data_IF_995603307686
#
_entry.id   IF_995603307686
#
_cell.length_a   1.000
_cell.length_b   1.000
_cell.length_c   1.000
_cell.angle_alpha   90.00
_cell.angle_beta   90.00
_cell.angle_gamma   90.00
#
_symmetry.space_group_name_H-M   'P 1'
#
loop_
_entity.id
_entity.type
_entity.pdbx_description
1 polymer ?
#
# COMPACT_ATOMS: atom_id res chain seq x y z
N UNK A 1 -14.62 -5.75 -8.00
CA UNK A 1 -15.09 -6.78 -6.56
C UNK A 1 -14.86 -8.45 -7.16
N UNK A 2 -15.27 -9.00 -8.42
CA UNK A 2 -14.89 -10.50 -9.09
C UNK A 2 -13.91 -10.79 -8.76
N UNK A 3 -12.74 -10.49 -9.09
CA UNK A 3 -11.72 -10.86 -9.19
C UNK A 3 -11.20 -11.04 -7.89
N UNK A 4 -11.65 -10.20 -6.65
CA UNK A 4 -11.07 -10.51 -5.49
C UNK A 4 -11.83 -11.68 -5.16
N UNK A 5 -13.35 -11.79 -4.79
CA UNK A 5 -14.47 -13.00 -4.42
C UNK A 5 -13.86 -14.11 -5.35
N UNK A 6 -13.20 -14.07 -6.30
CA UNK A 6 -12.53 -15.36 -7.11
C UNK A 6 -11.21 -15.79 -6.55
N UNK A 7 -10.39 -14.75 -5.98
CA UNK A 7 -8.95 -14.61 -5.07
C UNK A 7 -9.49 -15.28 -3.84
N UNK A 8 -10.73 -14.99 -3.05
CA UNK A 8 -10.76 -15.32 -2.14
C UNK A 8 -11.15 -16.66 -1.73
N UNK A 9 -12.37 -16.89 -2.53
CA UNK A 9 -13.28 -18.30 -2.77
C UNK A 9 -12.78 -19.33 -4.00
N UNK A 10 -12.19 -18.80 -5.13
CA UNK A 10 -11.90 -20.03 -6.02
C UNK A 10 -10.95 -21.07 -6.06
N UNK A 11 -10.52 -21.31 -4.95
CA UNK A 11 -9.30 -22.56 -4.69
C UNK A 11 -7.66 -22.06 -5.48
N UNK A 12 -7.56 -22.96 -5.17
CA UNK A 12 -5.49 -22.59 -5.39
C UNK A 12 -5.58 -22.26 -7.16
N UNK A 13 -6.23 -22.90 -8.00
CA UNK A 13 -5.87 -22.76 -9.43
C UNK A 13 -6.39 -20.96 -9.98
N UNK A 14 -7.81 -20.94 -9.71
CA UNK A 14 -8.27 -19.68 -9.85
C UNK A 14 -7.90 -18.45 -8.98
N UNK A 15 -7.64 -18.98 -7.53
CA UNK A 15 -6.57 -17.78 -6.83
C UNK A 15 -4.98 -17.04 -7.78
N UNK A 16 -4.57 -18.34 -8.28
CA UNK A 16 -3.48 -17.96 -9.10
C UNK A 16 -3.63 -17.52 -10.45
N UNK A 17 -4.41 -17.52 -10.99
CA UNK A 17 -4.86 -16.57 -11.99
C UNK A 17 -5.45 -15.09 -11.67
N UNK A 18 -6.59 -15.02 -10.53
CA UNK A 18 -7.15 -14.00 -10.31
C UNK A 18 -6.13 -13.07 -9.59
N UNK A 19 -5.37 -13.62 -8.77
CA UNK A 19 -4.25 -12.52 -7.73
C UNK A 19 -3.17 -11.59 -8.56
N UNK A 20 -2.51 -11.92 -9.51
CA UNK A 20 -1.60 -10.96 -10.07
C UNK A 20 -2.19 -9.76 -10.53
N UNK A 21 -3.74 -10.17 -11.30
CA UNK A 21 -4.64 -8.70 -12.34
C UNK A 21 -4.94 -8.39 -11.38
N UNK A 22 -5.07 -9.10 -9.36
CA UNK A 22 -6.01 -7.81 -8.09
C UNK A 22 -4.57 -7.01 -8.26
N UNK A 23 -3.15 -7.53 -8.10
CA UNK A 23 -2.28 -6.76 -7.95
C UNK A 23 -1.84 -5.78 -8.98
N UNK A 24 -1.20 -6.26 -10.01
CA UNK A 24 -1.24 -5.55 -10.60
C UNK A 24 -1.60 -5.18 -12.03
N UNK A 25 -1.49 -4.46 -13.00
CA UNK A 25 -1.74 -3.94 -14.26
C UNK A 25 -1.82 -5.01 -15.46
N UNK A 26 -2.13 -5.20 -16.45
CA UNK A 26 -2.21 -6.24 -17.70
C UNK A 26 -0.96 -5.68 -18.24
N UNK A 27 -0.47 -4.54 -18.23
CA UNK A 27 0.92 -4.27 -19.11
C UNK A 27 2.39 -4.44 -18.08
N UNK A 28 2.20 -3.87 -16.64
CA UNK A 28 3.06 -4.75 -15.84
C UNK A 28 3.41 -6.37 -15.74
N UNK A 29 2.41 -7.04 -16.35
CA UNK A 29 2.25 -8.60 -16.06
C UNK A 29 2.68 -8.98 -17.16
N UNK A 30 2.51 -8.46 -18.41
CA UNK A 30 3.28 -8.75 -19.75
C UNK A 30 4.73 -8.82 -19.56
N UNK A 31 5.12 -7.28 -19.06
CA UNK A 31 6.68 -6.97 -19.14
C UNK A 31 7.01 -7.92 -17.85
N UNK A 32 7.04 -8.37 -17.02
CA UNK A 32 7.71 -8.81 -16.00
C UNK A 32 7.80 -10.89 -16.58
N UNK A 33 6.77 -10.91 -17.20
CA UNK A 33 7.04 -12.32 -17.96
C UNK A 33 6.42 -13.41 -16.57
N UNK A 34 6.02 -14.83 -17.25
CA UNK A 34 5.41 -15.75 -16.24
C UNK A 34 6.07 -16.13 -15.58
N UNK A 35 7.41 -16.78 -15.71
CA UNK A 35 8.63 -16.64 -14.94
C UNK A 35 8.84 -16.26 -13.75
N UNK A 36 9.26 -14.95 -13.82
CA UNK A 36 9.56 -13.67 -12.87
C UNK A 36 8.07 -13.81 -11.62
N UNK A 37 7.07 -13.99 -12.40
CA UNK A 37 5.60 -13.66 -11.72
C UNK A 37 5.55 -15.12 -10.84
N UNK A 38 5.68 -15.78 -11.74
CA UNK A 38 5.66 -17.52 -10.23
C UNK A 38 6.60 -17.37 -9.63
N UNK A 39 7.60 -16.72 -9.63
CA UNK A 39 8.97 -17.08 -8.59
C UNK A 39 8.11 -15.93 -7.34
N UNK A 40 7.83 -14.68 -8.01
CA UNK A 40 7.09 -13.72 -6.97
C UNK A 40 6.35 -14.64 -5.94
N UNK A 41 5.19 -14.89 -7.48
CA UNK A 41 3.74 -15.22 -6.29
C UNK A 41 3.62 -16.41 -5.39
N UNK A 42 5.22 -17.64 -5.53
CA UNK A 42 5.87 -19.01 -4.95
C UNK A 42 5.81 -18.55 -3.55
N UNK A 43 6.39 -17.35 -3.26
CA UNK A 43 7.18 -17.13 -2.13
C UNK A 43 6.18 -16.37 -0.95
N UNK A 44 5.03 -15.80 -1.63
CA UNK A 44 3.96 -15.25 -0.87
C UNK A 44 2.43 -16.21 -0.80
N UNK A 45 2.63 -16.97 -1.19
CA UNK A 45 1.37 -18.41 -1.68
C UNK A 45 1.29 -20.06 -1.00
N UNK A 46 2.44 -19.72 -0.63
CA UNK A 46 2.89 -21.62 -0.38
C UNK A 46 2.37 -21.70 1.18
N UNK A 47 2.04 -20.99 1.52
CA UNK A 47 0.64 -21.18 2.99
C UNK A 47 -0.31 -20.60 3.28
N UNK A 48 -1.48 -20.48 2.21
CA UNK A 48 -2.76 -20.22 2.25
C UNK A 48 -3.50 -19.85 3.83
N UNK A 49 -3.81 -18.67 4.45
CA UNK A 49 -4.29 -18.67 5.85
C UNK A 49 -5.73 -19.08 6.26
N UNK A 50 -5.94 -19.81 7.18
CA UNK A 50 -7.13 -20.43 7.72
C UNK A 50 -8.47 -19.62 6.97
N UNK A 51 -9.44 -20.22 7.10
CA UNK A 51 -10.67 -19.47 6.49
C UNK A 51 -11.70 -18.22 7.38
N UNK A 52 -11.17 -19.17 8.72
CA UNK A 52 -11.02 -18.05 9.52
C UNK A 52 -10.93 -17.04 9.87
N UNK A 53 -9.08 -17.13 9.83
CA UNK A 53 -8.59 -15.89 9.92
C UNK A 53 -8.57 -15.22 8.42
N UNK A 54 -9.08 -15.44 7.34
CA UNK A 54 -9.30 -14.72 5.87
C UNK A 54 -10.63 -13.69 6.64
N UNK A 55 -11.90 -14.47 6.69
CA UNK A 55 -13.17 -13.64 7.55
C UNK A 55 -12.87 -12.92 8.63
N UNK A 56 -12.35 -13.02 9.32
CA UNK A 56 -11.84 -12.37 10.72
C UNK A 56 -11.07 -10.97 10.37
N UNK A 57 -10.06 -11.57 8.90
CA UNK A 57 -9.35 -9.54 8.61
C UNK A 57 -10.27 -9.10 7.78
N UNK A 58 -11.33 -9.55 7.07
CA UNK A 58 -12.06 -8.98 6.01
C UNK A 58 -13.17 -8.06 6.63
N UNK A 59 -13.39 -9.10 7.90
CA UNK A 59 -14.75 -8.26 9.20
C UNK A 59 -13.32 -6.96 9.88
N UNK A 60 -12.53 -6.92 10.13
CA UNK A 60 -11.63 -6.15 11.38
C UNK A 60 -11.50 -4.89 10.16
N UNK A 61 -11.45 -5.19 8.82
CA UNK A 61 -10.84 -4.53 7.53
C UNK A 61 -12.73 -3.70 7.58
N UNK A 62 -13.71 -4.13 7.28
CA UNK A 62 -14.94 -3.65 6.84
C UNK A 62 -15.28 -3.06 8.08
N UNK A 63 -15.10 -2.66 9.47
CA UNK A 63 -15.36 -2.23 10.18
C UNK A 63 -14.89 -1.16 10.98
N UNK A 64 -13.70 -0.85 10.45
CA UNK A 64 -12.67 0.02 10.65
C UNK A 64 -12.72 1.30 9.75
N UNK A 65 -13.20 2.06 10.89
CA UNK A 65 -13.32 3.61 10.53
C UNK A 65 -12.14 4.80 11.87
N UNK A 66 -11.51 5.56 10.79
CA UNK A 66 -10.46 6.27 11.78
C UNK A 66 -10.47 7.97 10.93
N UNK A 67 -11.57 8.23 9.93
CA UNK A 67 -11.47 9.06 9.50
C UNK A 67 -11.72 10.53 10.23
N UNK A 68 -12.42 10.77 11.31
CA UNK A 68 -12.83 11.89 11.75
C UNK A 68 -11.47 12.10 13.06
N UNK A 69 -10.30 11.05 12.89
CA UNK A 69 -8.97 11.52 13.76
C UNK A 69 -7.98 11.86 12.79
N UNK A 70 -7.86 11.98 10.96
CA UNK A 70 -7.27 11.71 10.17
C UNK A 70 -6.73 13.46 10.59
N UNK A 71 -7.52 14.42 10.91
CA UNK A 71 -6.66 15.57 11.20
C UNK A 71 -5.96 16.03 12.85
N UNK A 72 -5.95 14.88 13.28
CA UNK A 72 -4.68 14.56 14.07
C UNK A 72 -3.37 14.02 14.50
N UNK A 73 -3.15 14.20 12.59
CA UNK A 73 -1.98 13.50 12.69
C UNK A 73 -1.16 14.62 12.20
N UNK A 74 -0.33 15.63 12.96
CA UNK A 74 0.12 16.43 12.70
C UNK A 74 1.91 16.01 12.14
N UNK A 75 2.06 14.84 12.29
CA UNK A 75 3.54 14.39 11.69
C UNK A 75 4.03 14.11 9.86
N UNK A 76 4.71 14.98 9.59
CA UNK A 76 4.74 14.89 8.04
C UNK A 76 4.16 13.07 7.40
N UNK A 77 3.75 12.71 6.71
CA UNK A 77 3.30 11.63 6.51
C UNK A 77 3.07 11.66 4.25
N UNK A 78 3.54 10.60 4.21
CA UNK A 78 3.66 9.96 3.16
C UNK A 78 2.78 9.11 2.48
N UNK A 79 2.22 9.74 1.50
CA UNK A 79 0.82 8.54 1.09
C UNK A 79 1.30 8.03 -0.30
N UNK A 80 1.41 6.69 -0.72
CA UNK A 80 1.72 6.41 -2.18
C UNK A 80 0.37 6.00 -2.46
N UNK A 81 0.02 6.79 -3.60
CA UNK A 81 -1.13 6.57 -4.76
C UNK A 81 -0.94 5.93 -5.64
N UNK A 82 -1.00 4.30 -6.23
CA UNK A 82 -1.01 3.92 -7.26
C UNK A 82 -2.14 4.27 -8.11
N UNK A 83 -2.35 4.42 -9.51
CA UNK A 83 -3.67 5.62 -10.21
C UNK A 83 -4.13 3.53 -10.92
N UNK A 84 -3.54 2.22 -11.02
CA UNK A 84 -4.10 1.29 -11.49
C UNK A 84 -5.05 0.52 -10.62
N UNK A 85 -4.62 0.49 -9.07
CA UNK A 85 -5.17 0.04 -7.96
C UNK A 85 -7.11 -0.15 -8.21
N UNK A 86 -7.07 -1.43 -8.48
CA UNK A 86 -8.78 -1.95 -8.88
C UNK A 86 -9.11 -2.15 -7.19
N UNK A 87 -7.76 -3.01 -6.49
CA UNK A 87 -8.57 -3.94 -4.99
C UNK A 87 -8.95 -2.22 -3.72
N UNK A 88 -8.20 -1.47 -4.35
CA UNK A 88 -8.38 0.04 -3.25
C UNK A 88 -8.07 1.45 -4.09
N UNK A 89 -9.48 1.95 -4.30
CA UNK A 89 -9.75 2.80 -5.47
C UNK A 89 -8.69 4.27 -4.73
N UNK A 90 -7.76 4.55 -6.11
CA UNK A 90 -6.91 5.59 -6.00
C UNK A 90 -7.69 7.74 -5.19
N UNK A 91 -8.91 7.19 -5.57
CA UNK A 91 -9.73 8.21 -4.25
C UNK A 91 -9.69 8.07 -3.15
N UNK A 92 -9.33 6.75 -2.68
CA UNK A 92 -9.47 6.97 -1.04
C UNK A 92 -7.98 7.49 -0.88
N UNK A 93 -7.04 7.45 -1.67
CA UNK A 93 -5.98 8.31 -0.88
C UNK A 93 -6.16 9.24 -0.96
N UNK A 94 -6.70 10.28 -2.29
CA UNK A 94 -6.76 11.54 -2.31
C UNK A 94 -7.81 11.97 -1.21
N UNK A 95 -8.73 11.32 -0.66
CA UNK A 95 -9.46 11.89 0.64
C UNK A 95 -8.72 11.61 1.96
N UNK A 96 -7.71 10.86 2.19
CA UNK A 96 -7.01 10.94 3.28
C UNK A 96 -6.05 12.06 2.87
N UNK A 97 -5.83 12.39 2.04
CA UNK A 97 -4.68 13.84 1.57
C UNK A 97 -5.46 15.11 2.04
N UNK A 98 -6.64 15.14 2.19
CA UNK A 98 -7.37 15.62 2.29
C UNK A 98 -7.78 15.65 3.72
N UNK A 99 -7.49 15.30 3.95
CA UNK A 99 -7.86 15.14 6.01
C UNK A 99 -6.18 15.33 6.76
N UNK A 100 -5.07 14.77 5.82
CA UNK A 100 -3.94 14.71 7.19
C UNK A 100 -3.35 16.22 6.64
N UNK A 101 -3.01 17.29 7.72
CA UNK A 101 -2.86 18.12 7.61
C UNK A 101 -1.40 18.42 6.78
N UNK A 102 -0.33 17.58 6.83
CA UNK A 102 1.04 17.71 6.55
C UNK A 102 1.35 16.10 5.58
N UNK A 103 0.10 16.07 4.69
CA UNK A 103 0.28 15.03 4.09
C UNK A 103 1.06 15.25 2.53
N UNK A 104 1.46 14.43 2.14
CA UNK A 104 2.87 14.68 0.65
C UNK A 104 1.82 13.30 0.09
N UNK A 105 1.57 13.10 -1.36
CA UNK A 105 0.94 12.33 -2.44
C UNK A 105 2.24 11.89 -3.23
N UNK A 106 2.75 10.67 -3.33
CA UNK A 106 3.57 10.08 -3.63
C UNK A 106 2.81 9.56 -4.78
N UNK A 107 2.90 9.94 -6.10
CA UNK A 107 1.99 9.19 -7.66
C UNK A 107 2.39 8.53 -8.56
N UNK A 108 1.76 7.15 -8.91
CA UNK A 108 3.01 6.07 -9.65
C UNK A 108 0.78 5.87 -10.39
N UNK A 109 0.82 6.13 -11.26
CA UNK A 109 -0.07 6.39 -12.46
C UNK A 109 -0.45 5.23 -13.12
N UNK A 110 0.69 4.45 -13.21
CA UNK A 110 0.72 3.08 -13.97
C UNK A 110 1.06 1.82 -12.95
N UNK A 111 0.79 2.14 -11.66
CA UNK A 111 1.30 1.41 -10.64
C UNK A 111 -0.21 0.80 -9.89
N UNK A 112 -0.41 -0.78 -9.61
CA UNK A 112 -1.74 -1.58 -9.14
C UNK A 112 -1.23 -1.73 -7.84
N UNK A 113 -2.51 -2.01 -6.88
CA UNK A 113 -2.43 -2.77 -5.83
C UNK A 113 -0.63 -3.18 -4.88
N UNK A 114 0.08 -3.77 -6.07
CA UNK A 114 1.26 -4.25 -5.67
C UNK A 114 2.84 -3.40 -5.96
N UNK A 115 2.20 -1.66 -5.75
CA UNK A 115 3.12 -0.96 -6.30
C UNK A 115 4.63 -1.06 -5.65
N UNK A 116 4.66 -1.44 -4.56
CA UNK A 116 5.53 -2.09 -3.04
C UNK A 116 6.84 -3.10 -3.80
N UNK A 117 6.06 -3.72 -4.72
CA UNK A 117 7.03 -4.53 -5.74
C UNK A 117 7.41 -4.13 -7.41
N UNK A 118 6.36 -3.68 -7.82
CA UNK A 118 6.44 -2.97 -9.05
C UNK A 118 7.30 -1.65 -9.39
N UNK A 119 7.25 -0.63 -8.31
CA UNK A 119 7.68 0.39 -8.28
C UNK A 119 8.96 0.52 -6.89
N UNK A 120 9.48 -0.74 -6.80
CA UNK A 120 10.60 -0.96 -5.79
C UNK A 120 11.33 0.12 -5.71
N UNK A 121 12.06 0.49 -6.68
CA UNK A 121 13.31 1.16 -6.94
C UNK A 121 12.66 3.06 -6.47
N UNK A 122 11.51 3.25 -7.36
CA UNK A 122 11.96 4.75 -6.90
C UNK A 122 11.11 4.70 -5.54
N UNK A 123 9.98 4.04 -5.08
CA UNK A 123 9.52 4.10 -3.68
C UNK A 123 10.08 3.86 -3.03
N UNK A 124 11.14 3.07 -2.81
CA UNK A 124 12.50 3.16 -1.87
C UNK A 124 13.25 4.23 -1.95
N UNK A 125 13.23 5.31 -2.97
CA UNK A 125 14.55 6.21 -3.01
C UNK A 125 13.31 7.37 -2.16
N UNK A 126 11.86 7.65 -2.80
CA UNK A 126 10.93 8.44 -2.05
C UNK A 126 11.02 8.24 -0.38
N UNK A 127 11.02 6.75 -0.08
CA UNK A 127 10.96 6.19 1.50
C UNK A 127 12.51 6.89 2.11
N UNK A 128 12.99 6.79 1.29
CA UNK A 128 14.81 7.48 2.13
C UNK A 128 14.71 8.45 2.43
N UNK A 129 14.38 9.49 1.27
CA UNK A 129 14.33 10.68 1.45
C UNK A 129 13.14 11.44 2.46
N UNK A 130 12.08 10.40 2.34
CA UNK A 130 10.84 11.11 3.47
C UNK A 130 10.99 10.48 5.17
N UNK A 131 12.41 9.66 5.39
CA UNK A 131 12.34 9.02 6.43
C UNK A 131 13.25 10.35 7.56
N UNK A 132 14.45 10.44 6.28
CA UNK A 132 15.50 11.52 6.41
C UNK A 132 15.19 13.19 6.60
N UNK A 133 14.44 13.30 6.16
CA UNK A 133 13.63 14.77 6.22
C UNK A 133 12.63 14.77 7.61
N UNK A 134 12.15 13.25 8.11
CA UNK A 134 11.63 13.75 9.48
C UNK A 134 12.47 13.40 10.38
N UNK A 135 13.84 12.77 10.50
CA UNK A 135 14.96 12.92 11.76
C UNK A 135 15.44 14.56 11.70
N UNK A 136 15.68 14.91 10.74
CA UNK A 136 16.19 16.41 10.45
C UNK A 136 14.77 17.21 11.41
N UNK A 137 13.45 16.75 11.23
CA UNK A 137 12.79 17.76 12.09
C UNK A 137 12.90 17.47 13.37
N UNK A 138 12.76 15.85 13.80
CA UNK A 138 13.37 15.51 15.19
C UNK A 138 14.39 16.09 15.51
N UNK A 139 15.48 15.90 15.16
CA UNK A 139 16.70 16.61 15.77
C UNK A 139 16.70 17.62 16.01
N UNK A 140 15.92 19.18 15.15
CA UNK A 140 16.03 20.09 15.28
C UNK A 140 14.90 20.35 16.57
N UNK A 141 13.93 19.67 16.84
CA UNK A 141 13.13 19.97 18.22
C UNK A 141 13.28 19.98 19.45
N UNK A 142 14.70 18.40 19.16
CA UNK A 142 15.77 18.38 20.80
C UNK A 142 16.49 19.76 20.90
N UNK A 143 16.35 20.78 19.98
CA UNK A 143 17.97 21.32 20.22
C UNK A 143 16.97 22.62 21.07
N UNK A 144 16.20 22.91 20.65
CA UNK A 144 15.29 24.27 20.83
C UNK A 144 15.07 24.20 22.82
N UNK A 145 15.14 23.21 23.03
CA UNK A 145 14.75 23.04 24.56
C UNK A 145 15.87 23.39 25.75
N UNK A 146 16.82 23.04 25.17
CA UNK A 146 18.18 23.77 26.39
C UNK A 146 18.74 24.49 26.07
N UNK A 147 17.96 25.87 25.69
CA UNK A 147 18.11 27.33 25.89
C UNK A 147 18.02 28.24 26.58
N UNK A 148 17.44 27.92 27.91
CA UNK A 148 16.24 29.08 28.80
C UNK A 148 17.21 28.07 30.42
N UNK A 149 18.24 28.36 30.85
CA UNK A 149 18.77 28.39 32.28
C UNK A 149 19.52 29.44 31.97
#
# INVERSE_FOLDING_TARGET
MRLFLQGLFGGPRRRMRSLPRLLYPDEFLEQIGPTMLRSHLDVRLGHPPALRTVLGQLYAVWRHSTESRLSHIELPTLLVRPGQDILIRPSQTDRLAQRIPHAKVLRFDDAGHGVTFQKAAELNAALRTHFAGADVIRAGSTRSVDARV
#
